data_IF_758463870640
#
_entry.id   IF_758463870640
#
_cell.length_a   1.000
_cell.length_b   1.000
_cell.length_c   1.000
_cell.angle_alpha   90.00
_cell.angle_beta   90.00
_cell.angle_gamma   90.00
#
_symmetry.space_group_name_H-M   'P 1'
#
loop_
_entity.id
_entity.type
_entity.pdbx_description
1 polymer ?
#
# COMPACT_ATOMS: atom_id res chain seq x y z
N UNK A 1 38.87 -22.40 7.66
CA UNK A 1 37.65 -21.73 7.66
C UNK A 1 38.16 -21.36 5.97
N UNK A 2 36.94 -21.54 4.93
CA UNK A 2 35.61 -22.23 5.12
C UNK A 2 35.31 -23.13 4.06
N UNK A 3 36.03 -23.81 3.68
CA UNK A 3 35.88 -25.20 2.54
C UNK A 3 34.39 -25.73 2.62
N UNK A 4 33.25 -25.66 3.21
CA UNK A 4 32.11 -25.58 3.86
C UNK A 4 31.24 -24.61 2.91
N UNK A 5 31.29 -23.83 2.38
CA UNK A 5 30.52 -23.22 1.78
C UNK A 5 30.44 -23.30 0.01
N UNK A 6 31.82 -23.69 -0.52
CA UNK A 6 31.23 -24.55 -1.60
C UNK A 6 30.67 -25.93 -1.52
N UNK A 7 30.61 -26.39 -0.74
CA UNK A 7 29.70 -28.04 -0.92
C UNK A 7 28.20 -27.59 -0.62
N UNK A 8 27.64 -26.46 -0.10
CA UNK A 8 26.24 -26.34 0.12
C UNK A 8 25.73 -26.04 -1.28
N UNK A 9 26.49 -24.83 -2.20
CA UNK A 9 27.09 -24.95 -3.44
C UNK A 9 26.07 -25.90 -4.41
N UNK A 10 27.28 -27.19 -3.99
CA UNK A 10 27.03 -28.29 -4.75
C UNK A 10 26.42 -29.09 -4.55
N UNK A 11 25.50 -29.32 -3.42
CA UNK A 11 24.25 -29.85 -2.87
C UNK A 11 22.75 -29.38 -2.75
N UNK A 12 23.08 -27.99 -3.03
CA UNK A 12 21.45 -27.27 -3.55
C UNK A 12 21.10 -28.06 -5.57
N UNK A 13 22.51 -28.17 -6.36
CA UNK A 13 22.00 -29.06 -7.42
C UNK A 13 21.95 -30.67 -7.32
N UNK A 14 22.02 -31.24 -6.17
CA UNK A 14 21.44 -32.61 -6.35
C UNK A 14 19.99 -33.20 -5.87
N UNK A 15 19.12 -31.83 -5.28
CA UNK A 15 17.59 -32.44 -5.17
C UNK A 15 17.09 -32.58 -6.54
N UNK A 16 17.32 -33.14 -7.46
CA UNK A 16 16.74 -33.63 -8.33
C UNK A 16 15.18 -34.16 -8.20
N UNK A 17 13.76 -33.83 -8.07
CA UNK A 17 12.81 -34.77 -8.11
C UNK A 17 13.55 -35.69 -9.59
N UNK A 18 13.43 -36.56 -9.64
CA UNK A 18 13.29 -37.40 -10.73
C UNK A 18 13.52 -37.20 -11.84
N UNK A 19 13.98 -36.51 -12.83
CA UNK A 19 14.23 -36.27 -14.23
C UNK A 19 13.67 -37.94 -14.76
N UNK A 20 12.74 -37.92 -14.62
CA UNK A 20 12.35 -38.90 -15.98
C UNK A 20 12.86 -38.68 -17.20
N UNK A 21 13.44 -39.32 -17.76
CA UNK A 21 13.23 -39.10 -19.48
C UNK A 21 12.30 -40.28 -19.80
N UNK A 22 11.53 -38.85 -19.52
CA UNK A 22 10.41 -39.61 -21.09
C UNK A 22 10.76 -39.13 -22.33
N UNK A 23 10.75 -39.83 -22.83
CA UNK A 23 10.39 -39.57 -24.66
C UNK A 23 9.09 -39.18 -24.50
N UNK A 24 8.29 -37.59 -24.79
CA UNK A 24 7.39 -37.72 -25.81
C UNK A 24 6.91 -36.14 -26.13
N UNK A 25 6.91 -37.14 -27.78
CA UNK A 25 6.58 -35.58 -28.78
C UNK A 25 5.17 -35.56 -28.34
N UNK A 26 4.27 -35.91 -27.23
CA UNK A 26 2.95 -35.65 -26.79
C UNK A 26 2.64 -34.07 -26.49
N UNK A 27 1.61 -33.60 -27.18
CA UNK A 27 1.07 -32.70 -26.84
C UNK A 27 0.04 -32.52 -25.78
N UNK A 28 0.24 -31.48 -24.62
CA UNK A 28 0.35 -31.68 -23.19
C UNK A 28 0.06 -29.92 -22.81
N UNK A 29 -0.98 -30.36 -22.15
CA UNK A 29 -1.38 -28.61 -20.93
C UNK A 29 -0.45 -28.46 -20.30
N UNK A 30 0.71 -27.58 -20.38
CA UNK A 30 1.49 -26.69 -19.22
C UNK A 30 0.92 -25.69 -18.10
N UNK A 31 0.89 -25.98 -17.35
CA UNK A 31 0.81 -24.52 -16.21
C UNK A 31 2.18 -23.96 -15.96
N UNK A 32 2.27 -22.81 -15.59
CA UNK A 32 3.38 -21.59 -15.46
C UNK A 32 3.16 -21.13 -14.08
N UNK A 33 3.58 -20.94 -12.93
CA UNK A 33 3.16 -20.18 -11.87
C UNK A 33 4.39 -18.73 -11.95
N UNK A 34 4.19 -17.73 -11.91
CA UNK A 34 4.68 -16.45 -11.45
C UNK A 34 4.13 -15.78 -10.58
N UNK A 35 5.14 -15.01 -9.59
CA UNK A 35 4.63 -14.18 -8.76
C UNK A 35 5.25 -12.63 -9.57
N UNK A 36 4.54 -11.72 -9.28
CA UNK A 36 4.54 -10.33 -9.75
C UNK A 36 5.64 -9.72 -9.01
N UNK A 37 6.14 -9.71 -8.10
CA UNK A 37 6.94 -9.04 -6.95
C UNK A 37 8.07 -10.57 -6.85
N UNK A 38 8.39 -11.55 -7.31
CA UNK A 38 9.23 -11.92 -7.52
C UNK A 38 9.39 -13.10 -6.12
N UNK A 39 8.50 -13.28 -5.60
CA UNK A 39 8.08 -13.92 -4.43
C UNK A 39 8.21 -15.02 -4.42
N UNK A 40 10.04 -15.52 -4.06
CA UNK A 40 10.28 -17.12 -4.23
C UNK A 40 9.84 -18.04 -3.00
N UNK A 41 9.23 -17.60 -2.03
CA UNK A 41 9.14 -18.43 -0.90
C UNK A 41 7.76 -18.93 -0.45
N UNK A 42 6.56 -18.21 -1.62
CA UNK A 42 5.31 -18.25 -1.45
C UNK A 42 4.97 -19.65 -2.76
N UNK A 43 4.17 -20.18 -2.44
CA UNK A 43 3.91 -21.21 -3.35
C UNK A 43 2.26 -21.37 -3.72
N UNK A 44 1.90 -22.01 -4.88
CA UNK A 44 0.60 -22.33 -5.44
C UNK A 44 0.50 -24.04 -5.90
N UNK A 45 -0.74 -24.33 -5.05
CA UNK A 45 -1.09 -25.51 -5.48
C UNK A 45 -1.80 -25.53 -7.14
N UNK A 46 -1.11 -26.18 -8.04
CA UNK A 46 -1.96 -26.07 -9.04
C UNK A 46 -2.53 -27.63 -9.63
N UNK A 47 -3.86 -27.47 -9.39
CA UNK A 47 -4.81 -28.13 -9.69
C UNK A 47 -5.53 -28.44 -11.07
N UNK A 48 -5.15 -29.79 -12.00
CA UNK A 48 -5.63 -30.34 -13.15
C UNK A 48 -6.78 -31.18 -13.14
N UNK A 49 -7.96 -30.30 -13.68
CA UNK A 49 -9.17 -31.26 -13.52
C UNK A 49 -9.87 -31.59 -15.21
N UNK A 50 -9.99 -32.77 -15.44
CA UNK A 50 -10.51 -33.44 -16.16
C UNK A 50 -11.54 -34.24 -16.44
N UNK A 51 -12.73 -33.42 -16.98
CA UNK A 51 -14.16 -34.42 -17.24
C UNK A 51 -14.08 -36.16 -17.84
N UNK A 52 -13.03 -36.70 -17.61
CA UNK A 52 -13.12 -38.14 -18.61
C UNK A 52 -12.81 -39.33 -17.38
N UNK A 53 -13.70 -38.72 -16.15
CA UNK A 53 -14.18 -40.19 -15.48
C UNK A 53 -13.74 -40.54 -14.35
N UNK A 54 -12.39 -39.82 -14.12
CA UNK A 54 -12.10 -40.25 -12.42
C UNK A 54 -10.70 -39.61 -12.02
N UNK A 55 -11.19 -38.81 -11.18
CA UNK A 55 -9.73 -38.26 -10.20
C UNK A 55 -9.06 -36.69 -10.71
N UNK A 56 -8.69 -35.78 -9.84
CA UNK A 56 -7.50 -34.74 -10.59
C UNK A 56 -6.42 -35.57 -11.24
N UNK A 57 -6.20 -34.99 -12.42
CA UNK A 57 -5.58 -36.14 -13.28
C UNK A 57 -3.66 -35.65 -13.16
N UNK A 58 -3.57 -34.71 -11.98
CA UNK A 58 -2.45 -34.06 -11.61
C UNK A 58 -2.56 -32.83 -10.81
N UNK A 59 -1.86 -32.94 -9.72
CA UNK A 59 -1.53 -31.87 -8.81
C UNK A 59 -0.37 -31.51 -8.54
N UNK A 60 -0.04 -30.13 -8.54
CA UNK A 60 1.48 -30.02 -8.26
C UNK A 60 1.74 -28.41 -7.56
N UNK A 61 2.26 -28.61 -6.65
CA UNK A 61 2.73 -27.46 -5.64
C UNK A 61 4.75 -26.67 -6.17
N UNK A 62 4.03 -25.37 -6.93
CA UNK A 62 4.64 -24.14 -7.85
C UNK A 62 5.30 -23.40 -6.77
N UNK A 63 6.21 -23.29 -6.98
CA UNK A 63 6.40 -21.42 -6.75
C UNK A 63 7.20 -20.85 -7.77
N UNK A 64 7.37 -19.33 -7.77
CA UNK A 64 8.05 -18.57 -9.03
C UNK A 64 8.90 -18.97 -9.73
N UNK A 65 8.49 -18.90 -11.35
CA UNK A 65 9.04 -19.41 -12.15
C UNK A 65 8.81 -21.12 -12.44
N UNK A 66 7.73 -21.65 -11.78
CA UNK A 66 7.71 -22.81 -11.41
C UNK A 66 6.56 -23.69 -13.30
N UNK A 67 6.76 -24.57 -13.27
CA UNK A 67 6.20 -25.11 -14.32
C UNK A 67 5.57 -26.51 -14.32
N UNK A 68 4.69 -26.99 -14.12
CA UNK A 68 4.23 -28.57 -14.57
C UNK A 68 3.63 -28.79 -15.77
N UNK A 69 3.56 -30.08 -16.03
CA UNK A 69 3.43 -30.25 -17.51
C UNK A 69 2.53 -31.36 -17.51
N UNK A 70 1.31 -31.29 -17.52
CA UNK A 70 0.22 -32.77 -17.88
C UNK A 70 0.29 -33.06 -19.02
N UNK A 71 0.51 -34.91 -19.25
CA UNK A 71 0.45 -34.88 -20.64
C UNK A 71 -1.24 -35.18 -20.85
N UNK A 72 -1.39 -35.13 -22.25
CA UNK A 72 -2.45 -35.18 -23.03
C UNK A 72 -3.07 -36.25 -23.31
N UNK A 73 -2.00 -37.25 -22.93
CA UNK A 73 -1.70 -38.79 -24.23
C UNK A 73 -3.57 -39.45 -23.33
N UNK A 74 -4.28 -39.67 -23.68
CA UNK A 74 -5.35 -41.00 -23.32
C UNK A 74 -6.77 -39.81 -23.06
N UNK A 75 -6.72 -38.43 -23.11
CA UNK A 75 -7.86 -37.96 -22.88
C UNK A 75 -9.16 -38.32 -24.22
N UNK A 76 -10.29 -38.88 -23.71
CA UNK A 76 -11.36 -39.10 -24.50
C UNK A 76 -11.41 -37.70 -25.49
N UNK A 77 -11.89 -37.94 -26.44
CA UNK A 77 -12.87 -37.34 -27.56
C UNK A 77 -14.26 -36.44 -26.68
N UNK A 78 -14.11 -35.15 -26.50
CA UNK A 78 -15.24 -34.40 -25.69
C UNK A 78 -14.33 -34.02 -24.47
N UNK A 79 -13.85 -34.28 -23.82
CA UNK A 79 -12.81 -33.90 -22.72
C UNK A 79 -13.08 -32.76 -22.66
N UNK A 80 -13.22 -31.95 -21.59
CA UNK A 80 -12.56 -30.66 -20.58
C UNK A 80 -11.77 -30.56 -19.52
N UNK A 81 -10.61 -29.77 -19.71
CA UNK A 81 -9.61 -30.03 -18.81
C UNK A 81 -9.81 -28.32 -18.01
N UNK A 82 -10.10 -28.26 -16.74
CA UNK A 82 -9.40 -26.86 -16.27
C UNK A 82 -8.09 -27.05 -15.62
N UNK A 83 -7.49 -25.84 -15.49
CA UNK A 83 -6.66 -25.74 -14.69
C UNK A 83 -6.62 -24.55 -13.60
N UNK A 84 -6.89 -25.19 -12.49
CA UNK A 84 -7.00 -23.80 -10.83
C UNK A 84 -5.70 -23.96 -10.52
N UNK A 85 -5.42 -22.65 -9.71
CA UNK A 85 -4.90 -22.31 -8.61
C UNK A 85 -5.22 -22.34 -7.17
N UNK A 86 -4.71 -23.25 -6.42
CA UNK A 86 -5.61 -23.20 -5.22
C UNK A 86 -3.88 -22.75 -3.67
N UNK A 87 -4.62 -22.88 -2.32
CA UNK A 87 -3.94 -22.27 -1.38
C UNK A 87 -2.43 -21.84 -1.51
N UNK A 88 -3.11 -20.13 -2.35
CA UNK A 88 -1.98 -19.40 -2.40
C UNK A 88 -2.10 -18.22 -1.30
N UNK A 89 -1.16 -17.65 -0.79
CA UNK A 89 -1.62 -16.61 0.59
C UNK A 89 -2.73 -15.70 0.54
N UNK A 90 -3.89 -15.66 1.11
CA UNK A 90 -4.93 -14.82 1.19
C UNK A 90 -4.80 -12.98 0.72
N UNK A 91 -3.57 -12.29 0.89
CA UNK A 91 -3.18 -11.06 0.45
C UNK A 91 -2.57 -11.53 -0.71
N UNK A 92 -2.58 -12.39 -1.77
CA UNK A 92 -2.52 -12.19 -3.31
C UNK A 92 -3.77 -12.78 -4.00
N UNK A 93 -4.16 -11.86 -4.89
CA UNK A 93 -4.96 -11.83 -5.96
C UNK A 93 -4.38 -13.13 -7.02
N UNK A 94 -5.28 -13.86 -7.97
CA UNK A 94 -4.72 -15.10 -8.44
C UNK A 94 -5.36 -14.62 -10.28
N UNK A 95 -4.68 -14.31 -10.99
CA UNK A 95 -5.15 -14.58 -12.97
C UNK A 95 -4.62 -15.46 -13.69
N UNK A 96 -5.46 -16.17 -14.40
CA UNK A 96 -4.97 -17.33 -15.51
C UNK A 96 -5.23 -16.55 -16.88
N UNK A 97 -3.91 -17.00 -17.26
CA UNK A 97 -3.90 -15.89 -18.80
C UNK A 97 -4.41 -14.74 -18.95
N UNK A 98 -4.13 -13.52 -17.39
CA UNK A 98 -4.93 -12.38 -17.60
C UNK A 98 -6.28 -12.61 -17.48
N UNK A 99 -6.90 -13.64 -17.11
CA UNK A 99 -8.19 -13.67 -16.57
C UNK A 99 -8.21 -13.63 -15.48
N UNK A 100 -9.67 -13.45 -14.41
CA UNK A 100 -9.68 -14.06 -13.21
C UNK A 100 -10.53 -15.57 -13.50
N UNK A 101 -10.89 -15.85 -14.46
CA UNK A 101 -11.50 -17.34 -14.32
C UNK A 101 -10.41 -18.06 -15.08
N UNK A 102 -10.86 -19.48 -14.73
CA UNK A 102 -9.37 -20.80 -14.69
C UNK A 102 -9.19 -21.03 -16.06
N UNK A 103 -8.60 -21.52 -16.47
CA UNK A 103 -8.00 -22.05 -17.67
C UNK A 103 -8.97 -23.14 -18.35
N UNK A 104 -9.72 -23.08 -19.29
CA UNK A 104 -10.26 -23.96 -19.58
C UNK A 104 -10.13 -24.83 -21.51
N UNK A 105 -9.52 -26.00 -21.27
CA UNK A 105 -9.04 -26.63 -22.56
C UNK A 105 -9.81 -27.98 -22.97
N UNK A 106 -10.90 -28.41 -24.31
CA UNK A 106 -11.72 -28.60 -24.89
C UNK A 106 -11.01 -28.96 -25.98
N UNK A 107 -9.58 -28.64 -26.41
CA UNK A 107 -9.20 -29.58 -27.48
C UNK A 107 -7.90 -30.12 -27.46
N UNK A 108 -7.30 -31.31 -27.68
CA UNK A 108 -5.84 -31.59 -27.63
C UNK A 108 -5.35 -30.99 -28.56
N UNK A 109 -3.79 -30.14 -27.52
CA UNK A 109 -2.69 -29.32 -28.29
C UNK A 109 -2.22 -28.66 -27.31
N UNK A 110 -1.12 -28.48 -27.81
CA UNK A 110 0.01 -28.13 -26.63
C UNK A 110 -0.19 -26.79 -26.21
N UNK A 111 -1.00 -26.81 -25.07
CA UNK A 111 -1.94 -25.22 -24.74
C UNK A 111 -0.72 -24.41 -22.59
N UNK A 112 -0.68 -23.79 -22.63
CA UNK A 112 -0.03 -23.04 -21.46
C UNK A 112 -1.37 -22.47 -20.70
N UNK A 113 -1.34 -22.63 -19.48
CA UNK A 113 -2.01 -21.60 -18.64
C UNK A 113 -1.13 -21.12 -17.99
N UNK A 114 -0.90 -19.58 -18.25
CA UNK A 114 -0.29 -18.89 -17.49
C UNK A 114 -0.96 -18.67 -16.26
N UNK A 115 -0.73 -18.80 -15.00
CA UNK A 115 -0.85 -18.59 -13.40
C UNK A 115 -0.08 -17.13 -12.94
N UNK A 116 -0.87 -16.19 -12.77
CA UNK A 116 0.10 -15.04 -12.33
C UNK A 116 -0.52 -14.68 -10.68
N UNK A 117 0.30 -14.88 -9.46
CA UNK A 117 -0.12 -14.75 -8.63
C UNK A 117 0.37 -12.84 -8.21
N UNK A 118 -0.38 -12.24 -7.78
CA UNK A 118 -0.16 -10.12 -7.40
C UNK A 118 -0.09 -9.97 -6.16
N UNK A 119 0.21 -9.17 -5.24
CA UNK A 119 0.17 -8.86 -3.84
C UNK A 119 -1.44 -7.76 -3.80
N UNK A 120 -1.75 -8.10 -3.22
CA UNK A 120 -3.01 -7.49 -3.09
C UNK A 120 -2.58 -6.04 -2.10
N UNK A 121 -3.29 -5.42 -2.62
CA UNK A 121 -2.91 -3.19 -1.98
C UNK A 121 -2.82 -3.41 -0.80
N UNK A 122 -2.04 -2.70 0.05
CA UNK A 122 -2.39 -2.71 0.83
C UNK A 122 -3.32 -1.26 1.19
N UNK A 123 -4.24 -0.80 2.61
CA UNK A 123 -4.78 0.20 3.06
C UNK A 123 -4.37 0.79 3.67
N UNK A 124 -4.21 2.47 3.95
CA UNK A 124 -3.62 2.56 5.09
C UNK A 124 -4.99 3.94 5.32
N UNK A 125 -5.57 4.23 6.51
CA UNK A 125 -6.86 4.57 6.48
C UNK A 125 -6.23 5.95 8.24
N UNK A 126 -6.71 7.28 7.36
CA UNK A 126 -6.08 8.20 8.21
C UNK A 126 -7.33 9.05 8.92
N UNK A 127 -6.99 9.32 10.12
CA UNK A 127 -8.46 9.86 10.71
C UNK A 127 -7.72 11.42 11.09
N UNK A 128 -8.59 12.02 10.73
CA UNK A 128 -7.89 13.64 11.16
C UNK A 128 -8.93 14.04 12.28
N UNK A 129 -8.47 13.66 13.81
CA UNK A 129 -9.02 15.02 14.92
C UNK A 129 -8.89 16.31 15.23
N UNK A 130 -9.69 17.34 15.31
CA UNK A 130 -9.46 18.79 16.13
C UNK A 130 -10.13 19.19 17.49
N UNK A 131 -9.38 19.10 18.07
CA UNK A 131 -9.23 19.40 19.59
C UNK A 131 -9.53 20.74 19.34
N UNK A 132 -10.49 21.46 19.60
CA UNK A 132 -10.50 22.75 19.66
C UNK A 132 -11.20 23.56 20.99
N UNK A 133 -11.18 22.12 22.05
CA UNK A 133 -11.69 22.72 23.46
C UNK A 133 -10.53 23.59 24.23
N UNK A 134 -10.54 24.99 24.26
CA UNK A 134 -9.77 26.41 24.97
C UNK A 134 -10.16 27.15 23.69
N UNK A 135 -10.33 27.33 22.48
CA UNK A 135 -10.51 28.16 21.81
C UNK A 135 -11.64 29.22 22.18
N UNK A 136 -11.33 30.23 22.22
CA UNK A 136 -11.90 31.85 22.90
C UNK A 136 -12.04 32.58 22.00
N UNK A 137 -12.89 32.53 20.73
CA UNK A 137 -13.19 33.31 20.02
C UNK A 137 -13.99 33.45 18.33
N UNK A 138 -13.56 33.48 16.97
CA UNK A 138 -14.26 33.27 15.78
C UNK A 138 -13.94 31.47 15.50
N UNK A 139 -14.76 31.53 14.56
CA UNK A 139 -14.91 29.89 14.23
C UNK A 139 -13.66 29.58 14.12
N UNK A 140 -12.94 28.08 14.00
CA UNK A 140 -11.61 27.75 13.53
C UNK A 140 -11.99 27.38 12.37
N UNK A 141 -11.18 26.94 11.40
CA UNK A 141 -11.42 26.17 10.20
C UNK A 141 -10.97 24.89 10.45
N UNK A 142 -12.05 24.11 10.05
CA UNK A 142 -11.51 22.46 10.60
C UNK A 142 -10.90 22.27 9.21
N UNK A 143 -10.22 22.32 8.08
CA UNK A 143 -9.78 21.68 6.86
C UNK A 143 -8.47 21.32 7.05
N UNK A 144 -7.77 20.63 6.47
CA UNK A 144 -6.51 20.25 6.68
C UNK A 144 -6.16 19.29 5.53
N UNK A 145 -4.85 19.72 4.65
CA UNK A 145 -4.27 18.62 4.05
C UNK A 145 -3.01 17.99 4.53
N UNK A 146 -3.52 16.89 4.14
CA UNK A 146 -2.50 15.67 4.81
C UNK A 146 -1.24 15.12 3.36
N UNK A 147 -0.22 15.17 3.42
CA UNK A 147 0.49 14.81 2.11
C UNK A 147 0.61 13.31 2.63
N UNK A 148 0.78 11.82 2.31
CA UNK A 148 1.61 10.60 1.36
C UNK A 148 2.40 10.26 0.95
N UNK A 149 3.60 10.30 1.37
CA UNK A 149 4.94 9.97 0.72
C UNK A 149 5.36 8.29 0.21
N UNK A 150 5.92 7.75 -0.66
CA UNK A 150 6.18 6.44 -1.01
C UNK A 150 7.01 7.07 -2.26
N UNK A 151 7.79 6.14 -2.41
CA UNK A 151 8.58 5.75 -3.58
C UNK A 151 8.06 5.42 -5.00
N UNK A 152 8.18 6.17 -6.04
CA UNK A 152 7.46 5.95 -7.38
C UNK A 152 6.71 4.59 -7.66
N UNK A 153 5.34 4.81 -8.05
CA UNK A 153 4.56 3.50 -8.35
C UNK A 153 3.85 2.93 -7.32
N UNK A 154 4.73 3.27 -5.98
CA UNK A 154 4.17 2.58 -4.89
C UNK A 154 2.53 3.07 -4.41
N UNK A 155 2.07 4.26 -4.93
CA UNK A 155 1.18 5.03 -4.17
C UNK A 155 0.13 4.36 -5.36
N UNK A 156 -1.28 3.86 -5.34
CA UNK A 156 -2.04 3.44 -6.52
C UNK A 156 -2.63 4.79 -6.99
N UNK A 157 -2.92 6.12 -6.64
CA UNK A 157 -3.62 7.48 -6.92
C UNK A 157 -2.59 8.53 -6.79
N UNK A 158 -1.35 8.09 -6.50
CA UNK A 158 -0.12 8.92 -6.55
C UNK A 158 0.07 9.76 -7.47
N UNK A 159 0.85 11.21 -7.80
CA UNK A 159 1.60 11.99 -8.46
C UNK A 159 3.16 12.17 -8.22
N UNK A 160 3.74 12.52 -9.09
CA UNK A 160 5.09 12.98 -8.72
C UNK A 160 5.27 13.67 -7.98
N UNK A 161 6.07 13.85 -6.13
CA UNK A 161 6.35 14.86 -5.80
C UNK A 161 7.39 15.81 -6.23
N UNK A 162 6.52 17.25 -6.25
CA UNK A 162 8.10 18.47 -6.63
C UNK A 162 8.33 18.88 -5.58
N UNK A 163 9.72 18.12 -4.46
CA UNK A 163 10.15 18.90 -3.79
C UNK A 163 11.25 19.58 -3.88
N UNK A 164 11.14 20.28 -5.38
CA UNK A 164 12.35 20.85 -5.87
C UNK A 164 12.05 21.76 -6.72
N UNK A 165 11.26 22.94 -6.18
CA UNK A 165 10.91 24.12 -6.84
C UNK A 165 10.66 24.32 -8.35
N UNK A 166 10.41 23.27 -8.82
CA UNK A 166 10.81 22.62 -10.76
C UNK A 166 11.84 22.32 -11.32
N UNK A 167 13.11 21.80 -10.67
CA UNK A 167 14.27 21.24 -10.81
C UNK A 167 13.91 19.59 -10.99
N UNK A 168 13.95 19.16 -11.57
CA UNK A 168 13.73 17.88 -12.17
C UNK A 168 15.18 17.50 -12.02
N UNK A 169 15.75 16.61 -10.90
CA UNK A 169 17.18 16.44 -10.80
C UNK A 169 17.36 14.52 -11.78
N UNK A 170 17.83 15.25 -12.68
CA UNK A 170 17.80 13.65 -13.82
C UNK A 170 18.67 12.48 -13.08
N UNK A 171 18.47 12.19 -11.60
CA UNK A 171 19.54 11.09 -11.36
C UNK A 171 18.70 11.02 -9.67
N UNK A 172 17.67 11.73 -9.33
CA UNK A 172 16.82 11.54 -8.35
C UNK A 172 15.63 10.26 -8.00
N UNK A 173 15.60 9.46 -6.48
CA UNK A 173 14.35 8.55 -6.30
C UNK A 173 13.79 9.52 -6.77
N UNK A 174 12.15 9.48 -7.94
CA UNK A 174 10.64 9.67 -8.59
C UNK A 174 10.27 9.26 -6.70
N UNK A 175 10.24 10.70 -5.57
CA UNK A 175 8.74 9.79 -4.64
C UNK A 175 7.34 10.03 -5.39
N UNK A 176 6.69 9.54 -5.22
CA UNK A 176 4.88 9.82 -5.29
C UNK A 176 4.33 10.12 -3.80
N UNK A 177 3.73 11.24 -4.13
CA UNK A 177 2.69 11.66 -3.48
C UNK A 177 1.25 11.61 -3.34
N UNK A 178 0.35 11.08 -2.75
CA UNK A 178 -1.01 11.49 -2.68
C UNK A 178 -1.35 13.23 -1.53
N UNK A 179 -2.33 13.84 -1.71
CA UNK A 179 -2.78 14.84 -1.16
C UNK A 179 -4.63 14.33 -0.59
N UNK A 180 -4.90 14.16 1.15
CA UNK A 180 -5.69 13.80 1.57
C UNK A 180 -6.43 15.04 2.22
N UNK A 181 -7.55 15.77 1.69
CA UNK A 181 -8.05 16.20 2.40
C UNK A 181 -9.04 16.30 3.37
N UNK A 182 -9.34 16.90 4.41
CA UNK A 182 -10.31 16.65 5.39
C UNK A 182 -10.83 18.03 5.86
N UNK A 183 -12.22 17.95 5.87
CA UNK A 183 -13.04 19.26 6.10
C UNK A 183 -14.11 18.73 7.59
N UNK A 184 -13.22 18.33 8.25
CA UNK A 184 -14.16 18.43 9.98
C UNK A 184 -13.41 17.06 10.39
N UNK A 185 -14.00 17.39 12.22
CA UNK A 185 -13.21 16.92 13.18
C UNK A 185 -13.57 15.22 12.62
N UNK A 186 -13.19 14.23 13.29
CA UNK A 186 -13.48 12.63 13.30
C UNK A 186 -13.41 12.33 11.19
N UNK A 187 -13.05 13.34 10.80
CA UNK A 187 -13.06 13.30 8.70
C UNK A 187 -11.90 11.90 8.83
N UNK A 188 -12.26 10.82 7.45
CA UNK A 188 -11.33 10.16 7.52
C UNK A 188 -11.30 9.82 5.46
N UNK A 189 -9.73 9.56 5.57
CA UNK A 189 -9.11 9.33 4.12
C UNK A 189 -8.32 8.28 4.03
N UNK A 190 -8.12 7.41 2.82
CA UNK A 190 -7.36 6.37 2.73
C UNK A 190 -6.65 6.21 1.56
N UNK A 191 -5.25 6.22 1.50
CA UNK A 191 -4.68 5.52 0.46
C UNK A 191 -4.30 4.77 0.15
N UNK A 192 -4.17 3.65 -1.19
CA UNK A 192 -4.17 2.09 -1.54
C UNK A 192 -2.63 2.11 -2.08
N UNK A 193 -1.94 1.40 -1.50
CA UNK A 193 -0.47 0.86 -1.55
C UNK A 193 -0.12 -0.42 -1.92
N UNK A 194 0.46 -0.06 -3.25
CA UNK A 194 0.81 -1.45 -4.15
C UNK A 194 2.21 -2.02 -3.35
N UNK A 195 2.20 -3.01 -2.69
CA UNK A 195 3.25 -3.92 -2.57
C UNK A 195 3.95 -4.89 -2.76
N UNK A 196 4.94 -5.14 -2.21
CA UNK A 196 5.67 -6.58 -2.43
C UNK A 196 5.99 -7.75 -1.31
N UNK A 197 6.88 -8.37 -1.65
CA UNK A 197 7.35 -8.99 -0.49
C UNK A 197 8.47 -8.36 0.14
N UNK A 198 8.78 -7.63 -0.26
CA UNK A 198 9.86 -6.68 0.76
C UNK A 198 8.93 -5.46 1.53
N UNK A 199 7.18 -5.82 1.82
CA UNK A 199 6.72 -4.52 1.90
C UNK A 199 6.89 -3.02 1.46
N UNK A 200 6.29 -2.13 1.62
CA UNK A 200 6.70 -0.86 1.12
C UNK A 200 6.21 0.58 2.73
N UNK A 201 7.07 1.44 2.72
CA UNK A 201 7.13 2.41 3.66
C UNK A 201 6.40 3.50 3.23
N UNK A 202 5.09 4.28 3.81
CA UNK A 202 4.70 5.21 3.35
C UNK A 202 5.15 6.32 4.47
N UNK A 203 5.07 7.72 4.61
CA UNK A 203 5.31 8.61 5.21
C UNK A 203 4.13 9.86 4.86
N UNK A 204 3.75 10.38 6.34
CA UNK A 204 2.74 11.25 6.19
C UNK A 204 3.08 12.33 6.84
N UNK A 205 3.02 13.68 6.17
CA UNK A 205 3.49 14.88 6.50
C UNK A 205 2.01 16.16 6.64
N UNK A 206 1.62 16.52 7.50
CA UNK A 206 0.88 17.53 7.49
C UNK A 206 1.42 18.51 7.30
N UNK A 207 1.35 20.04 6.56
CA UNK A 207 1.52 20.81 6.19
C UNK A 207 0.83 22.07 6.87
N UNK A 208 0.92 22.33 7.89
CA UNK A 208 0.34 23.41 8.68
C UNK A 208 1.07 24.57 9.09
N UNK A 209 0.21 25.53 8.24
CA UNK A 209 0.81 27.28 8.36
C UNK A 209 0.04 28.20 9.94
N UNK A 210 -0.82 27.38 10.26
CA UNK A 210 -1.48 28.32 11.18
C UNK A 210 -0.65 27.82 13.00
N UNK A 211 0.43 28.89 13.22
CA UNK A 211 0.97 29.44 14.66
C UNK A 211 0.14 29.22 15.69
N UNK A 212 -1.27 28.89 15.70
CA UNK A 212 -2.21 28.77 16.52
C UNK A 212 -2.39 27.36 16.62
N UNK A 213 -2.09 26.31 15.84
CA UNK A 213 -2.44 25.01 15.79
C UNK A 213 -1.15 23.93 15.99
N UNK A 214 -1.20 23.12 16.97
CA UNK A 214 -0.31 22.29 17.03
C UNK A 214 -0.81 20.91 16.55
N UNK A 215 0.15 20.39 15.46
CA UNK A 215 0.18 19.00 14.85
C UNK A 215 0.26 17.93 16.12
N UNK A 216 -0.05 17.26 15.78
CA UNK A 216 0.94 15.54 16.85
C UNK A 216 -0.06 14.48 15.85
N UNK A 217 0.95 13.95 14.95
CA UNK A 217 0.98 12.43 14.07
C UNK A 217 1.10 11.83 14.89
N UNK A 218 0.27 10.92 14.94
CA UNK A 218 0.25 9.18 15.72
C UNK A 218 0.57 8.28 14.11
N UNK A 219 1.13 8.57 13.03
CA UNK A 219 1.23 7.74 11.73
C UNK A 219 2.41 7.61 11.61
N UNK A 220 3.08 8.56 11.91
CA UNK A 220 4.51 9.12 11.33
C UNK A 220 5.15 8.00 10.39
N UNK A 221 6.14 6.95 10.04
CA UNK A 221 6.39 6.47 9.25
C UNK A 221 5.65 4.81 8.80
N UNK A 222 4.96 4.44 8.27
CA UNK A 222 4.20 3.29 8.26
C UNK A 222 4.54 2.42 7.17
N UNK A 223 4.81 0.68 7.85
CA UNK A 223 5.59 0.02 6.72
C UNK A 223 4.40 -0.78 6.92
N UNK A 224 3.76 -1.47 5.28
CA UNK A 224 2.93 -2.44 5.16
C UNK A 224 3.53 -3.32 4.42
N UNK A 225 2.38 -4.62 4.62
CA UNK A 225 2.79 -5.62 3.40
C UNK A 225 1.16 -6.24 2.88
N UNK A 226 1.45 -6.87 1.35
CA UNK A 226 0.70 -7.13 0.91
C UNK A 226 -0.75 -7.97 1.77
N UNK A 227 -2.06 -6.50 1.28
CA UNK A 227 -3.14 -7.17 1.90
C UNK A 227 -3.60 -6.06 3.96
N UNK A 228 -2.16 -5.46 4.09
CA UNK A 228 -2.45 -5.26 5.66
C UNK A 228 -3.67 -3.83 5.04
N UNK A 229 -4.78 -3.59 6.53
CA UNK A 229 -5.21 -2.65 6.72
C UNK A 229 -5.09 -1.98 7.78
N UNK A 230 -4.27 -0.56 7.89
CA UNK A 230 -3.93 -0.24 8.68
C UNK A 230 -4.14 1.57 8.90
N UNK A 231 -4.81 1.66 10.47
CA UNK A 231 -5.67 2.83 10.86
C UNK A 231 -4.49 3.59 11.73
N UNK A 232 -4.39 5.13 11.21
CA UNK A 232 -3.71 5.92 12.16
C UNK A 232 -4.33 7.45 12.07
N UNK A 233 -4.12 8.60 12.82
CA UNK A 233 -4.14 9.66 13.33
C UNK A 233 -3.28 10.58 13.22
N UNK A 234 -4.08 11.64 13.24
CA UNK A 234 -3.56 13.06 13.21
C UNK A 234 -4.79 13.99 14.06
N UNK A 235 -4.00 14.47 15.03
CA UNK A 235 -4.83 15.43 15.66
C UNK A 235 -4.20 16.76 15.67
N UNK A 236 -4.79 17.97 15.39
CA UNK A 236 -4.51 19.30 15.98
C UNK A 236 -5.47 19.76 16.99
N UNK A 237 -4.25 19.92 17.65
CA UNK A 237 -4.82 21.10 18.87
C UNK A 237 -4.81 22.68 18.89
N UNK A 238 -5.92 23.27 18.53
CA UNK A 238 -5.81 24.85 18.44
C UNK A 238 -5.77 25.53 19.90
N UNK A 239 -4.60 26.18 19.62
CA UNK A 239 -4.23 26.94 20.64
C UNK A 239 -4.56 28.93 21.05
N UNK A 240 -5.42 29.02 21.41
CA UNK A 240 -5.39 30.86 21.50
C UNK A 240 -3.99 30.80 22.60
N UNK A 241 -3.28 31.83 21.78
CA UNK A 241 -2.18 32.65 22.13
C UNK A 241 -3.09 33.27 23.70
N UNK A 242 -3.13 32.96 24.64
CA UNK A 242 -3.68 33.52 26.23
C UNK A 242 -3.28 35.00 26.43
N UNK A 243 -2.30 36.02 26.09
CA UNK A 243 -2.61 37.38 26.17
C UNK A 243 -3.97 37.58 25.42
N UNK A 244 -5.15 37.51 25.78
CA UNK A 244 -6.21 38.45 25.12
C UNK A 244 -5.72 39.95 25.41
N UNK A 245 -5.32 40.49 23.59
CA UNK A 245 -4.77 41.68 23.56
C UNK A 245 -6.51 42.06 23.48
N UNK A 246 -6.57 42.94 24.74
CA UNK A 246 -7.60 43.09 25.49
C UNK A 246 -8.51 43.25 24.12
N UNK A 247 -10.15 42.85 24.15
CA UNK A 247 -11.20 43.34 22.92
C UNK A 247 -10.92 44.53 22.59
N UNK A 248 -11.38 45.19 21.39
CA UNK A 248 -11.25 46.93 20.79
C UNK A 248 -11.46 47.43 22.07
N UNK A 249 -12.75 47.13 22.27
CA UNK A 249 -13.75 47.63 23.77
C UNK A 249 -12.24 47.98 24.95
N UNK A 250 -11.78 46.80 25.48
CA UNK A 250 -11.09 46.97 26.36
C UNK A 250 -9.85 47.49 25.97
N UNK A 251 -8.83 47.72 24.54
CA UNK A 251 -7.69 48.28 24.51
C UNK A 251 -8.07 49.75 24.38
N UNK A 252 -9.44 50.04 24.03
CA UNK A 252 -10.21 51.37 24.69
C UNK A 252 -10.50 51.55 25.93
N UNK A 253 -10.94 50.87 26.85
CA UNK A 253 -11.10 51.62 28.04
C UNK A 253 -9.78 51.36 29.07
N UNK A 254 -8.53 51.03 28.64
CA UNK A 254 -7.23 51.27 28.77
C UNK A 254 -6.59 52.35 28.11
N UNK A 255 -6.81 52.76 27.22
CA UNK A 255 -6.30 54.26 26.62
C UNK A 255 -7.41 55.07 27.11
N UNK A 256 -8.47 54.45 27.52
CA UNK A 256 -9.53 56.18 28.48
C UNK A 256 -8.80 55.98 30.02
N UNK A 257 -8.48 55.22 30.40
CA UNK A 257 -8.19 55.08 31.78
C UNK A 257 -6.82 55.76 31.62
N UNK A 258 -5.92 55.61 30.80
CA UNK A 258 -4.87 56.05 30.53
C UNK A 258 -4.81 57.44 30.33
N UNK A 259 -5.53 57.95 29.53
CA UNK A 259 -6.17 59.37 29.28
C UNK A 259 -6.54 60.02 30.62
N UNK A 260 -7.44 59.40 31.05
CA UNK A 260 -8.18 59.82 32.20
C UNK A 260 -7.65 60.13 33.56
N UNK A 261 -5.95 58.98 33.72
CA UNK A 261 -5.43 59.08 34.92
C UNK A 261 -4.72 60.83 34.33
N UNK A 262 -3.96 60.71 33.27
CA UNK A 262 -3.64 62.05 32.59
C UNK A 262 -3.86 63.40 32.87
N UNK A 263 -5.08 63.56 32.60
CA UNK A 263 -6.46 64.71 32.89
C UNK A 263 -6.30 65.29 34.39
N UNK A 264 -6.71 63.93 35.06
CA UNK A 264 -6.42 64.40 36.98
C UNK A 264 -5.06 64.41 37.27
N UNK A 265 -3.98 64.35 36.73
CA UNK A 265 -2.68 64.78 36.78
C UNK A 265 -2.19 65.95 36.85
N UNK A 266 -3.21 66.99 35.32
CA UNK A 266 -2.49 67.90 35.16
C UNK A 266 -3.52 69.26 35.93
N UNK A 267 -4.56 68.62 36.01
CA UNK A 267 -5.38 69.03 36.95
C UNK A 267 -4.64 69.67 38.66
N UNK A 268 -3.70 68.91 39.20
CA UNK A 268 -3.06 69.22 40.20
C UNK A 268 -1.72 70.14 40.21
N UNK A 269 -1.63 70.30 38.74
CA UNK A 269 -0.14 71.57 39.07
C UNK A 269 -0.97 72.85 38.11
N UNK A 270 -2.34 73.32 38.49
CA UNK A 270 -2.24 74.45 37.92
C UNK A 270 -2.78 75.41 39.35
#
# INVERSE_FOLDING_TARGET
MNLKRAFLTLMAAMILPGAVYAQDLAIGITATVDFSDGNTEEMITVDFSCNDGNNPVGQAILGDGGSFRHPNDGLAAGFVCTVTGSDVNANYSVTYNGSADPCSFTEAGEVTCAILATPDNATITVTKFWDVTGAGGEAVDESATIEARADIGVLADGGICDDHNGVIATDMHLEECVYLDFNGDGDTASVSVITGVDGETVTFTENNEDSAVEVSNDCGAVEVFPGDDVDCSFTNTVFFEGIPTLSQYGLAIMALLMLGVGFVGFRRFV
#
